data_IF_401690775901
#
_entry.id   IF_401690775901
#
_cell.length_a   1.000
_cell.length_b   1.000
_cell.length_c   1.000
_cell.angle_alpha   90.00
_cell.angle_beta   90.00
_cell.angle_gamma   90.00
#
_symmetry.space_group_name_H-M   'P 1'
#
loop_
_entity.id
_entity.type
_entity.pdbx_description
1 polymer ?
#
# COMPACT_ATOMS: atom_id res chain seq x y z
N UNK A 1 11.38 -2.08 -16.95
CA UNK A 1 12.41 -2.25 -18.03
C UNK A 1 13.31 -1.13 -17.64
N UNK A 2 13.07 0.12 -18.27
CA UNK A 2 14.36 1.33 -17.98
C UNK A 2 14.85 1.30 -17.08
N UNK A 3 14.47 1.07 -16.04
CA UNK A 3 14.97 1.22 -14.86
C UNK A 3 16.14 -0.17 -14.26
N UNK A 4 15.54 -1.76 -14.97
CA UNK A 4 16.06 -2.89 -14.99
C UNK A 4 17.79 -2.53 -16.07
N UNK A 5 17.02 -1.65 -17.30
CA UNK A 5 18.68 -1.67 -18.04
C UNK A 5 19.49 -0.37 -18.17
N UNK A 6 19.02 0.51 -17.41
CA UNK A 6 19.85 1.54 -16.65
C UNK A 6 20.81 1.26 -15.58
N UNK A 7 20.05 0.48 -14.54
CA UNK A 7 20.72 -0.19 -13.22
C UNK A 7 20.31 1.56 -12.41
N UNK A 8 19.76 2.19 -12.68
CA UNK A 8 19.24 3.82 -11.83
C UNK A 8 17.46 3.48 -11.78
N UNK A 9 17.03 4.54 -10.75
CA UNK A 9 15.53 4.53 -10.37
C UNK A 9 15.36 5.75 -10.98
N UNK A 10 13.99 5.52 -11.75
CA UNK A 10 13.55 6.87 -12.92
C UNK A 10 13.02 7.86 -11.75
N UNK A 11 13.72 9.13 -12.07
CA UNK A 11 13.06 10.02 -11.38
C UNK A 11 11.62 10.47 -11.09
N UNK A 12 11.54 10.50 -10.21
CA UNK A 12 9.72 10.97 -9.82
C UNK A 12 9.53 12.05 -9.44
N UNK A 13 8.80 12.49 -9.44
CA UNK A 13 8.01 14.02 -9.16
C UNK A 13 7.10 13.85 -7.83
N UNK A 14 7.76 14.88 -7.01
CA UNK A 14 6.88 14.89 -5.50
C UNK A 14 5.73 15.51 -5.85
N UNK A 15 4.60 15.06 -5.93
CA UNK A 15 3.07 15.95 -6.00
C UNK A 15 3.26 16.52 -4.65
N UNK A 16 2.23 17.54 -4.03
CA UNK A 16 2.05 18.01 -3.08
C UNK A 16 1.23 17.03 -2.17
N UNK A 17 0.16 16.44 -3.08
CA UNK A 17 -0.42 15.34 -2.07
C UNK A 17 0.30 14.35 -1.60
N UNK A 18 1.29 13.83 -2.12
CA UNK A 18 2.22 12.42 -2.10
C UNK A 18 3.25 13.33 -0.82
N UNK A 19 3.89 14.19 -1.04
CA UNK A 19 4.30 14.84 0.34
C UNK A 19 3.46 14.98 1.80
N UNK A 20 2.32 15.73 1.24
CA UNK A 20 1.32 15.69 2.49
C UNK A 20 0.92 14.68 3.27
N UNK A 21 0.94 13.48 2.77
CA UNK A 21 0.74 11.69 2.84
C UNK A 21 2.19 11.56 3.83
N UNK A 22 3.47 12.32 3.65
CA UNK A 22 4.61 11.60 4.11
C UNK A 22 4.67 12.32 5.33
N UNK A 23 4.36 13.26 5.49
CA UNK A 23 4.43 14.10 6.60
C UNK A 23 3.46 13.85 7.60
N UNK A 24 2.01 12.98 7.31
CA UNK A 24 1.14 13.25 8.49
C UNK A 24 0.81 11.24 8.61
N UNK A 25 1.68 10.70 7.67
CA UNK A 25 1.79 9.09 8.39
C UNK A 25 2.21 8.55 9.27
N UNK A 26 2.88 8.90 9.88
CA UNK A 26 3.79 8.90 10.91
C UNK A 26 2.38 9.29 12.43
N UNK A 27 1.94 10.55 12.46
CA UNK A 27 1.16 10.60 12.95
C UNK A 27 -0.40 9.97 13.64
N UNK A 28 -0.77 9.29 11.86
CA UNK A 28 -1.89 8.50 11.94
C UNK A 28 -1.71 7.19 12.65
N UNK A 29 -0.44 6.87 12.11
CA UNK A 29 -0.23 5.19 12.90
C UNK A 29 0.02 5.43 14.27
N UNK A 30 0.51 6.50 15.08
CA UNK A 30 0.40 6.59 16.30
C UNK A 30 -0.74 6.70 16.97
N UNK A 31 -1.97 7.40 16.28
CA UNK A 31 -3.63 7.60 16.92
C UNK A 31 -3.96 6.48 16.04
N UNK A 32 -3.55 5.68 15.63
CA UNK A 32 -4.30 3.88 15.12
C UNK A 32 -3.73 3.51 16.62
N UNK A 33 -3.11 3.85 16.93
CA UNK A 33 -1.81 2.23 17.63
C UNK A 33 -2.73 3.00 19.19
N UNK A 34 -3.10 4.33 19.36
CA UNK A 34 -3.95 4.34 20.78
C UNK A 34 -5.21 4.22 20.87
N UNK A 35 -5.51 4.53 19.49
CA UNK A 35 -7.24 3.51 19.48
C UNK A 35 -7.81 2.47 19.65
N UNK A 36 -6.91 1.71 19.02
CA UNK A 36 -6.93 -0.16 18.89
C UNK A 36 -5.77 -0.64 20.17
N UNK A 37 -5.28 -0.11 21.09
CA UNK A 37 -4.44 -0.33 22.42
C UNK A 37 -3.42 -0.90 21.43
N UNK A 38 -2.74 -0.89 20.95
CA UNK A 38 -1.47 -2.00 19.61
C UNK A 38 -0.49 -1.35 19.51
N UNK A 39 0.22 -2.35 19.25
CA UNK A 39 2.14 -2.10 18.39
C UNK A 39 1.93 -1.94 17.23
N UNK A 40 2.39 -0.71 16.18
CA UNK A 40 2.55 -0.64 15.36
C UNK A 40 3.95 -1.22 15.07
N UNK A 41 4.74 -2.08 14.55
CA UNK A 41 5.99 -2.33 14.08
C UNK A 41 6.19 -1.59 12.60
N UNK A 42 7.12 -0.54 12.66
CA UNK A 42 7.39 -0.30 10.81
C UNK A 42 8.13 -1.69 10.24
N UNK A 43 7.96 -1.89 9.05
CA UNK A 43 8.90 -2.60 8.24
C UNK A 43 9.35 -1.65 6.82
N UNK A 44 10.28 -2.10 6.09
CA UNK A 44 10.67 -1.54 5.01
C UNK A 44 10.27 -2.52 3.92
N UNK A 45 10.73 -2.97 2.96
CA UNK A 45 10.32 -3.43 1.24
C UNK A 45 10.44 -5.00 2.18
N UNK A 46 9.16 -5.86 1.86
CA UNK A 46 8.87 -7.21 1.98
C UNK A 46 8.84 -8.46 0.57
N UNK A 47 10.09 -8.99 0.21
CA UNK A 47 10.01 -9.58 -0.99
C UNK A 47 9.05 -10.43 -1.12
N UNK A 48 8.34 -10.66 -1.91
CA UNK A 48 6.98 -11.64 -2.35
C UNK A 48 7.56 -13.31 -1.95
N UNK A 49 6.96 -14.26 -1.28
CA UNK A 49 7.93 -15.73 -0.83
C UNK A 49 8.14 -16.40 -1.88
N UNK A 50 7.38 -16.41 -3.60
CA UNK A 50 7.58 -17.23 -4.23
C UNK A 50 8.06 -16.12 -5.61
N UNK A 51 7.35 -15.28 -6.10
CA UNK A 51 7.73 -14.28 -6.75
C UNK A 51 8.92 -13.61 -7.05
N UNK A 52 9.84 -13.84 -7.59
CA UNK A 52 10.75 -13.14 -8.09
C UNK A 52 10.60 -11.70 -8.34
N UNK A 53 11.48 -10.64 -7.94
CA UNK A 53 11.35 -9.43 -8.26
C UNK A 53 9.56 -8.77 -8.06
N UNK A 54 8.99 -8.92 -6.95
CA UNK A 54 8.31 -8.63 -6.70
C UNK A 54 8.37 -8.50 -5.24
N UNK A 55 7.24 -7.42 -4.49
CA UNK A 55 7.06 -7.50 -3.45
C UNK A 55 6.23 -6.08 -2.48
N UNK A 56 6.24 -5.70 -1.23
CA UNK A 56 5.40 -4.73 -0.75
C UNK A 56 5.57 -3.97 0.66
N UNK A 57 5.36 -2.68 0.73
CA UNK A 57 6.13 -2.24 1.51
C UNK A 57 4.51 -2.00 2.32
N UNK A 58 4.05 -2.20 3.47
CA UNK A 58 2.69 -2.00 4.16
C UNK A 58 4.00 -1.27 5.37
N UNK A 59 2.75 0.07 5.64
CA UNK A 59 3.40 1.08 6.59
C UNK A 59 3.39 0.59 7.99
N UNK A 60 2.99 -0.33 8.28
CA UNK A 60 3.08 -1.13 9.72
C UNK A 60 2.37 -2.51 9.66
N UNK A 61 3.24 -3.27 10.84
CA UNK A 61 2.54 -5.17 11.14
C UNK A 61 2.43 -4.43 12.51
N UNK A 62 0.89 -5.41 12.82
CA UNK A 62 0.63 -5.33 13.81
C UNK A 62 0.26 -6.79 14.04
N UNK A 63 0.51 -6.94 15.32
CA UNK A 63 0.86 -8.65 16.05
C UNK A 63 0.94 -9.68 15.13
N UNK A 64 1.08 -10.91 15.11
CA UNK A 64 1.36 -12.13 14.34
C UNK A 64 0.96 -11.73 12.83
N UNK A 65 -0.58 -11.02 13.12
CA UNK A 65 -1.68 -11.65 11.52
C UNK A 65 -1.84 -10.45 10.91
N UNK A 66 -1.35 -9.39 11.60
CA UNK A 66 -2.68 -7.99 10.86
C UNK A 66 -1.06 -7.05 9.99
N UNK A 67 -2.27 -6.09 9.44
CA UNK A 67 -1.19 -5.28 8.62
C UNK A 67 -1.98 -3.44 8.87
N UNK A 68 -1.31 -2.32 8.84
CA UNK A 68 -2.23 -1.21 8.53
C UNK A 68 -1.61 -0.49 7.16
N UNK A 69 -2.44 -0.09 6.80
CA UNK A 69 -2.33 0.92 5.46
C UNK A 69 -3.30 2.22 5.57
N UNK A 70 -2.40 3.38 5.48
CA UNK A 70 -2.55 4.41 5.49
C UNK A 70 -2.83 5.34 4.23
N UNK A 71 -3.68 6.23 4.53
CA UNK A 71 -3.97 7.27 3.45
C UNK A 71 -3.81 8.65 4.16
N UNK A 72 -3.97 9.66 4.14
CA UNK A 72 -3.63 10.95 4.37
C UNK A 72 -4.19 11.79 3.15
N UNK A 73 -5.34 11.81 2.86
CA UNK A 73 -6.07 12.44 1.54
C UNK A 73 -6.46 14.07 2.32
N UNK A 74 -6.99 14.87 1.11
CA UNK A 74 -7.20 16.14 1.61
C UNK A 74 -9.39 15.46 2.20
N UNK A 75 -9.34 16.70 3.13
CA UNK A 75 -10.79 16.81 4.05
C UNK A 75 -11.55 16.74 3.20
N UNK A 76 -12.23 16.68 1.88
CA UNK A 76 -13.32 16.68 1.32
C UNK A 76 -13.09 15.01 0.67
N UNK A 77 -12.28 14.36 0.04
CA UNK A 77 -12.00 13.18 0.23
C UNK A 77 -11.80 11.98 1.18
N UNK A 78 -11.48 12.81 2.06
CA UNK A 78 -11.29 11.78 3.50
C UNK A 78 -12.79 12.49 4.04
N UNK A 79 -13.67 13.26 4.04
CA UNK A 79 -15.16 13.03 4.50
C UNK A 79 -15.98 12.16 3.26
N UNK A 80 -15.65 12.14 2.64
CA UNK A 80 -16.63 10.95 1.14
C UNK A 80 -16.28 9.76 1.54
N UNK A 81 -15.01 9.47 1.93
CA UNK A 81 -14.80 7.75 2.33
C UNK A 81 -15.30 7.85 3.53
N UNK A 82 -15.60 8.92 4.45
CA UNK A 82 -16.29 8.71 5.86
C UNK A 82 -17.50 8.49 5.52
N UNK A 83 -18.13 8.56 4.36
CA UNK A 83 -19.66 8.58 4.55
C UNK A 83 -20.28 7.19 3.27
N UNK A 84 -19.10 7.26 2.36
CA UNK A 84 -19.43 5.86 1.33
C UNK A 84 -18.97 4.76 2.12
N UNK A 85 -17.35 4.74 2.71
CA UNK A 85 -16.71 3.80 2.90
C UNK A 85 -16.02 2.82 2.14
N UNK A 86 -15.99 3.17 0.94
CA UNK A 86 -15.64 2.65 -0.39
C UNK A 86 -14.25 2.80 -0.35
N UNK A 87 -13.90 1.60 -0.23
CA UNK A 87 -12.18 1.51 -0.70
C UNK A 87 -12.17 1.11 -2.23
N UNK A 88 -11.09 2.21 -3.06
CA UNK A 88 -10.57 2.05 -4.05
C UNK A 88 -10.14 0.97 -4.53
N UNK A 89 -10.44 0.12 -5.64
CA UNK A 89 -10.15 -1.27 -6.14
C UNK A 89 -8.78 -1.09 -6.57
N UNK A 90 -7.62 -0.25 -6.15
CA UNK A 90 -6.67 0.12 -6.46
C UNK A 90 -5.98 0.05 -4.80
N UNK A 91 -6.27 0.58 -4.24
CA UNK A 91 -6.21 0.04 -2.82
C UNK A 91 -6.16 -1.34 -2.18
N UNK A 92 -7.64 -2.11 -2.16
CA UNK A 92 -7.89 -3.30 -2.45
C UNK A 92 -6.73 -4.53 -3.04
N UNK A 93 -6.78 -4.21 -3.92
CA UNK A 93 -5.15 -5.19 -4.78
C UNK A 93 -3.86 -4.38 -3.77
N UNK A 94 -3.31 -3.06 -3.15
CA UNK A 94 -2.01 -3.43 -2.94
C UNK A 94 -2.44 -3.97 -1.13
N UNK A 95 -3.30 -3.45 -0.53
CA UNK A 95 -3.21 -4.59 0.15
C UNK A 95 -3.88 -5.98 0.57
N UNK A 96 -4.22 -6.67 -0.97
CA UNK A 96 -4.19 -8.18 -0.63
C UNK A 96 -2.79 -8.49 -1.28
N UNK A 97 -2.12 -7.10 -2.21
CA UNK A 97 -0.48 -8.03 -2.34
C UNK A 97 0.25 -7.86 -0.87
N UNK A 98 -0.01 -6.99 -0.28
CA UNK A 98 0.95 -6.97 0.95
C UNK A 98 0.39 -7.89 1.61
N UNK A 99 -0.67 -8.66 2.01
CA UNK A 99 -1.05 -9.90 2.57
C UNK A 99 -0.33 -10.90 1.97
N UNK A 100 -0.18 -11.07 0.09
CA UNK A 100 0.49 -12.28 -0.27
C UNK A 100 2.58 -12.51 -0.23
N UNK A 101 2.49 -11.12 0.38
CA UNK A 101 3.96 -10.87 0.61
C UNK A 101 3.97 -11.49 1.96
N UNK A 102 3.62 -10.83 2.66
CA UNK A 102 3.79 -11.27 4.54
C UNK A 102 3.29 -12.33 5.02
N UNK A 103 2.08 -12.89 4.25
CA UNK A 103 1.60 -14.09 5.35
C UNK A 103 0.36 -13.45 6.00
N UNK A 104 0.02 -12.54 6.28
CA UNK A 104 -0.82 -11.56 6.83
C UNK A 104 -1.99 -11.82 6.63
N UNK A 105 -3.16 -11.50 7.70
CA UNK A 105 -4.62 -12.09 7.46
C UNK A 105 -5.31 -11.31 7.37
N UNK A 106 -4.96 -10.29 7.48
CA UNK A 106 -6.30 -8.29 7.44
C UNK A 106 -4.90 -8.34 7.29
N UNK A 107 -6.01 -6.39 6.79
CA UNK A 107 -5.34 -5.31 7.03
C UNK A 107 -6.05 -4.40 6.84
N UNK A 108 -5.97 -3.32 8.02
CA UNK A 108 -6.69 -2.11 8.58
C UNK A 108 -6.77 -1.30 7.37
N UNK A 109 -7.47 -0.27 6.56
CA UNK A 109 -7.39 0.10 5.70
C UNK A 109 -7.32 1.57 6.85
N UNK A 110 -6.57 2.51 6.89
CA UNK A 110 -6.80 3.70 7.40
C UNK A 110 -7.14 5.10 6.62
N UNK A 111 -7.83 5.88 6.82
CA UNK A 111 -8.47 7.41 6.17
C UNK A 111 -7.81 8.02 7.42
N UNK A 112 -6.79 9.09 7.15
CA UNK A 112 -6.65 10.34 7.95
C UNK A 112 -6.62 11.58 7.84
N UNK A 113 -6.84 12.52 8.70
CA UNK A 113 -6.78 13.80 8.33
C UNK A 113 -6.79 14.85 9.33
N UNK A 114 -5.36 15.58 9.94
CA UNK A 114 -5.53 16.21 11.15
C UNK A 114 -6.24 17.35 11.12
N UNK A 115 -6.67 17.90 10.35
CA UNK A 115 -7.57 19.26 10.37
C UNK A 115 -8.77 18.13 10.82
N UNK A 116 -9.41 17.68 11.34
CA UNK A 116 -10.54 17.51 12.03
C UNK A 116 -10.08 17.39 13.39
N UNK A 117 -10.46 18.75 14.60
CA UNK A 117 -10.19 19.34 15.12
C UNK A 117 -11.14 19.58 16.10
N UNK A 118 -11.44 19.65 17.79
CA UNK A 118 -12.20 19.65 18.63
C UNK A 118 -13.91 19.12 18.69
N UNK A 119 -14.80 20.06 18.03
CA UNK A 119 -16.15 19.10 17.88
C UNK A 119 -16.10 18.01 16.44
N UNK A 120 -15.19 17.92 16.04
CA UNK A 120 -14.93 17.11 14.68
C UNK A 120 -14.13 15.95 15.17
N UNK A 121 -13.46 16.24 15.65
CA UNK A 121 -12.00 14.97 16.48
C UNK A 121 -12.69 13.50 16.11
N UNK A 122 -14.04 13.53 16.35
CA UNK A 122 -14.39 11.77 16.02
C UNK A 122 -13.88 11.56 14.33
N UNK A 123 -14.34 12.76 13.81
CA UNK A 123 -13.93 12.56 12.19
C UNK A 123 -13.17 12.27 11.54
N UNK A 124 -12.11 12.52 12.49
CA UNK A 124 -10.19 12.55 12.31
C UNK A 124 -9.79 11.31 11.57
N UNK A 125 -10.62 10.42 11.19
CA UNK A 125 -9.81 8.93 11.39
C UNK A 125 -11.07 7.95 10.94
N UNK A 126 -11.17 7.31 9.84
CA UNK A 126 -11.75 6.51 9.58
C UNK A 126 -10.89 4.85 9.23
N UNK A 127 -11.55 3.68 9.67
CA UNK A 127 -11.09 2.76 9.74
C UNK A 127 -11.62 1.74 8.60
N UNK A 128 -11.21 0.69 8.48
CA UNK A 128 -11.58 -0.72 7.95
C UNK A 128 -11.28 -1.80 7.56
N UNK A 129 -11.04 -2.97 7.93
CA UNK A 129 -10.38 -3.67 8.27
C UNK A 129 -10.34 -4.78 6.44
N UNK A 130 -9.56 -5.18 6.03
CA UNK A 130 -10.15 -6.13 4.59
C UNK A 130 -9.17 -6.96 5.38
N UNK A 131 -9.98 -8.21 4.53
CA UNK A 131 -9.33 -9.91 4.78
C UNK A 131 -9.17 -10.57 4.04
N UNK A 132 -8.02 -11.01 4.23
CA UNK A 132 -7.41 -11.66 3.18
C UNK A 132 -7.97 -12.33 1.96
N UNK A 133 -8.27 -12.26 0.68
CA UNK A 133 -8.98 -13.03 0.24
C UNK A 133 -7.78 -13.56 -1.13
N UNK A 134 -7.92 -15.10 -0.90
CA UNK A 134 -6.61 -15.77 -1.68
C UNK A 134 -7.07 -16.34 -2.89
N UNK A 135 -8.70 -15.87 -3.47
CA UNK A 135 -9.02 -15.87 -4.97
C UNK A 135 -8.78 -14.42 -5.40
N UNK A 136 -8.57 -13.47 -4.91
CA UNK A 136 -8.31 -12.30 -5.50
C UNK A 136 -6.67 -12.01 -5.50
N UNK A 137 -5.64 -12.91 -4.15
CA UNK A 137 -4.39 -12.92 -4.20
C UNK A 137 -3.87 -13.82 -5.63
N UNK A 138 -4.50 -14.41 -5.25
CA UNK A 138 -4.51 -15.84 -7.17
C UNK A 138 -4.59 -14.82 -8.10
N UNK A 139 -5.13 -14.29 -8.35
CA UNK A 139 -5.81 -12.84 -9.46
C UNK A 139 -4.07 -11.99 -9.54
N UNK A 140 -3.73 -11.87 -8.67
CA UNK A 140 -3.06 -10.63 -8.49
C UNK A 140 -2.02 -11.37 -9.00
N UNK A 141 -1.49 -12.58 -8.06
CA UNK A 141 -0.17 -13.14 -8.45
C UNK A 141 0.03 -13.71 -9.71
N UNK A 142 -0.99 -14.18 -10.87
CA UNK A 142 -0.66 -14.79 -11.90
C UNK A 142 -0.92 -12.94 -13.10
N UNK A 143 -1.59 -12.27 -11.88
CA UNK A 143 -1.32 -10.69 -13.28
C UNK A 143 0.68 -10.85 -13.54
N UNK A 144 0.95 -10.42 -11.73
CA UNK A 144 2.02 -10.32 -11.74
C UNK A 144 3.36 -10.66 -12.74
N UNK A 145 3.06 -11.83 -12.36
CA UNK A 145 3.72 -13.47 -13.19
C UNK A 145 3.71 -13.17 -14.80
N UNK A 146 3.28 -12.88 -14.98
CA UNK A 146 2.82 -12.77 -16.67
C UNK A 146 3.19 -11.20 -16.64
N UNK A 147 3.33 -10.01 -16.30
CA UNK A 147 3.81 -9.17 -16.40
C UNK A 147 5.48 -9.61 -16.15
N UNK A 148 6.02 -9.85 -15.34
CA UNK A 148 7.33 -9.81 -15.20
C UNK A 148 7.90 -11.00 -16.68
N UNK A 149 7.11 -11.93 -16.99
CA UNK A 149 7.53 -12.22 -17.89
C UNK A 149 7.52 -11.84 -19.29
N UNK A 150 6.12 -10.68 -19.50
CA UNK A 150 6.64 -9.51 -20.13
C UNK A 150 7.64 -8.67 -20.65
N UNK A 151 8.22 -8.50 -19.86
CA UNK A 151 9.34 -7.68 -19.06
C UNK A 151 10.62 -8.22 -19.23
N UNK A 152 10.97 -9.52 -19.26
CA UNK A 152 12.02 -10.21 -19.29
C UNK A 152 11.98 -10.90 -21.08
N UNK A 153 11.07 -10.68 -21.96
CA UNK A 153 10.88 -10.94 -23.13
C UNK A 153 11.29 -9.79 -24.18
N UNK A 154 10.46 -8.25 -23.38
CA UNK A 154 10.42 -7.26 -24.22
C UNK A 154 12.28 -6.81 -23.78
N UNK A 155 12.79 -6.61 -22.61
CA UNK A 155 14.14 -6.83 -22.48
C UNK A 155 15.68 -7.88 -23.34
N UNK A 156 14.80 -8.81 -23.65
CA UNK A 156 15.34 -9.52 -24.39
C UNK A 156 15.52 -9.33 -26.20
N UNK A 157 14.54 -9.11 -26.47
CA UNK A 157 14.22 -8.52 -27.50
C UNK A 157 15.11 -7.05 -28.04
N UNK A 158 15.06 -6.40 -27.01
CA UNK A 158 15.69 -5.21 -26.77
C UNK A 158 17.44 -5.25 -27.03
N UNK A 159 18.07 -6.08 -25.94
CA UNK A 159 19.35 -6.33 -25.97
C UNK A 159 20.01 -7.35 -27.17
N UNK A 160 18.84 -7.99 -28.00
CA UNK A 160 18.98 -8.60 -29.19
C UNK A 160 19.21 -7.51 -30.53
N UNK A 161 17.94 -6.77 -30.72
CA UNK A 161 18.29 -5.56 -31.02
C UNK A 161 19.36 -4.67 -31.32
N UNK A 162 19.85 -4.61 -30.07
CA UNK A 162 21.07 -3.83 -30.09
C UNK A 162 22.64 -4.35 -30.81
N UNK A 163 22.53 -5.63 -30.36
CA UNK A 163 23.66 -7.13 -30.78
C UNK A 163 24.37 -6.42 -32.28
#
# INVERSE_FOLDING_TARGET
MTERLTEEISQSYLTPAMQWGIEHEEDALKEYAIIYDTEVIKCGFIQHPTIEMAGASPDGLIGEEGLVEVKCPHSTKHLRFYMDGTIKPEYKAQMQFQMACTGRQWCDFVSYDPHFVGRSLRLRMKIKRIHRDEKQIEQINQAVEIFLEEIEQEMKQILTQAA
#
